data_IF_298470569676
#
_entry.id   IF_298470569676
#
_cell.length_a   1.000
_cell.length_b   1.000
_cell.length_c   1.000
_cell.angle_alpha   90.00
_cell.angle_beta   90.00
_cell.angle_gamma   90.00
#
_symmetry.space_group_name_H-M   'P 1'
#
loop_
_entity.id
_entity.type
_entity.pdbx_description
1 polymer ?
#
# COMPACT_ATOMS: atom_id res chain seq x y z
N UNK A 1 21.45 -14.84 -3.29
CA UNK A 1 20.65 -14.21 -1.40
C UNK A 1 19.15 -14.48 -1.81
N UNK A 2 18.76 -15.12 -1.40
CA UNK A 2 17.07 -15.52 -1.30
C UNK A 2 16.59 -14.64 -0.09
N UNK A 3 16.59 -13.44 -0.32
CA UNK A 3 15.26 -12.64 0.49
C UNK A 3 14.07 -13.31 0.93
N UNK A 4 14.07 -13.67 1.61
CA UNK A 4 12.95 -15.13 2.41
C UNK A 4 11.28 -13.69 2.63
N UNK A 5 10.71 -14.60 2.07
CA UNK A 5 9.01 -14.03 2.42
C UNK A 5 9.12 -13.21 3.60
N UNK A 6 9.83 -13.80 4.33
CA UNK A 6 9.37 -12.84 6.14
C UNK A 6 10.27 -11.30 5.58
N UNK A 7 11.29 -11.31 5.08
CA UNK A 7 12.19 -10.02 5.04
C UNK A 7 11.24 -9.14 3.68
N UNK A 8 10.45 -9.71 3.08
CA UNK A 8 9.61 -8.54 2.53
C UNK A 8 8.53 -8.15 3.18
N UNK A 9 7.74 -9.60 3.68
CA UNK A 9 6.49 -8.46 4.63
C UNK A 9 7.45 -7.79 5.95
N UNK A 10 8.38 -8.19 6.22
CA UNK A 10 9.10 -7.07 7.41
C UNK A 10 9.57 -5.97 6.75
N UNK A 11 9.76 -5.93 5.20
CA UNK A 11 10.29 -4.67 4.80
C UNK A 11 8.73 -3.94 4.52
N UNK A 12 7.75 -4.36 4.13
CA UNK A 12 6.11 -3.85 3.77
C UNK A 12 5.76 -2.93 5.37
N UNK A 13 5.58 -3.71 6.01
CA UNK A 13 5.69 -3.87 7.77
C UNK A 13 6.23 -2.27 8.02
N UNK A 14 7.80 -1.92 7.74
CA UNK A 14 8.40 -0.66 8.03
C UNK A 14 8.05 0.30 7.41
N UNK A 15 7.50 0.09 6.06
CA UNK A 15 6.96 1.36 5.47
C UNK A 15 5.53 1.92 5.87
N UNK A 16 4.63 1.00 6.13
CA UNK A 16 3.52 0.96 6.27
C UNK A 16 3.12 1.64 7.96
N UNK A 17 3.75 1.03 8.86
CA UNK A 17 3.87 1.16 10.40
C UNK A 17 4.61 2.38 10.91
N UNK A 18 5.73 2.46 10.02
CA UNK A 18 6.63 3.70 10.65
C UNK A 18 6.76 4.57 9.52
N UNK A 19 7.02 4.77 8.81
CA UNK A 19 7.43 5.80 7.66
C UNK A 19 6.17 6.01 7.17
N UNK A 20 5.09 5.28 7.04
CA UNK A 20 3.55 5.82 6.59
C UNK A 20 2.79 6.30 7.52
N UNK A 21 2.49 5.56 8.96
CA UNK A 21 1.58 6.06 9.56
C UNK A 21 2.33 6.97 10.83
N UNK A 22 3.75 7.27 11.19
CA UNK A 22 4.23 8.14 11.99
C UNK A 22 4.90 9.38 11.21
N UNK A 23 5.15 9.33 9.52
CA UNK A 23 6.01 10.28 9.10
C UNK A 23 5.02 10.62 8.02
N UNK A 24 4.30 10.26 7.48
CA UNK A 24 3.57 10.69 6.39
C UNK A 24 4.55 10.20 5.28
N UNK A 25 5.51 9.99 5.11
CA UNK A 25 6.56 9.43 3.97
C UNK A 25 6.13 8.12 2.85
N UNK A 26 6.65 7.53 3.65
CA UNK A 26 5.86 5.62 2.96
C UNK A 26 6.54 5.65 1.45
N UNK A 27 7.24 6.23 1.37
CA UNK A 27 7.79 6.22 -0.36
C UNK A 27 8.32 5.13 -0.65
N UNK A 28 8.95 4.20 -0.09
CA UNK A 28 9.40 2.84 -0.42
C UNK A 28 7.81 1.90 -0.15
N UNK A 29 6.89 2.46 0.04
CA UNK A 29 5.21 1.48 0.58
C UNK A 29 4.72 0.82 -1.09
N UNK A 30 5.13 1.29 -1.93
CA UNK A 30 4.55 0.91 -3.50
C UNK A 30 5.07 -0.34 -3.81
N UNK A 31 6.71 -0.36 -3.85
CA UNK A 31 7.81 -0.77 -4.78
C UNK A 31 7.83 -2.68 -3.57
N UNK A 32 7.70 -2.15 -1.74
CA UNK A 32 7.55 -3.27 -1.25
C UNK A 32 6.41 -4.17 -1.30
N UNK A 33 5.03 -3.12 -1.21
CA UNK A 33 3.59 -4.00 -2.00
C UNK A 33 3.76 -4.70 -3.35
N UNK A 34 4.66 -3.90 -4.01
CA UNK A 34 4.71 -4.90 -5.93
C UNK A 34 5.76 -6.21 -5.26
N UNK A 35 6.92 -6.10 -4.78
CA UNK A 35 7.57 -6.96 -4.51
C UNK A 35 7.20 -8.16 -3.90
N UNK A 36 6.24 -8.00 -2.93
CA UNK A 36 5.09 -8.81 -2.07
C UNK A 36 4.48 -9.64 -3.49
N UNK A 37 3.02 -8.89 -4.07
CA UNK A 37 2.86 -9.16 -4.86
C UNK A 37 3.91 -10.07 -6.65
N UNK A 38 4.58 -9.58 -6.35
CA UNK A 38 5.61 -10.18 -7.71
C UNK A 38 5.68 -11.90 -7.23
N UNK A 39 6.06 -11.70 -5.80
CA UNK A 39 6.00 -13.49 -5.08
C UNK A 39 4.95 -14.00 -4.66
N UNK A 40 3.77 -13.46 -4.98
CA UNK A 40 2.61 -13.71 -5.01
C UNK A 40 2.19 -14.65 -3.09
N UNK A 41 3.12 -13.46 -2.68
CA UNK A 41 2.84 -13.52 -1.25
C UNK A 41 1.61 -12.27 -0.31
N UNK A 42 0.76 -13.26 -0.12
CA UNK A 42 -0.26 -12.99 0.54
C UNK A 42 -0.73 -13.43 1.50
N UNK A 43 -1.21 -12.92 2.95
CA UNK A 43 -1.49 -13.67 4.21
C UNK A 43 -2.06 -13.00 5.14
N UNK A 44 -2.69 -13.06 6.28
CA UNK A 44 -3.24 -12.41 7.17
C UNK A 44 -2.61 -11.03 7.47
N UNK A 45 -1.45 -11.21 7.45
CA UNK A 45 -0.41 -10.01 7.93
C UNK A 45 -0.27 -9.00 6.68
N UNK A 46 -0.11 -9.51 5.36
CA UNK A 46 -0.28 -8.45 4.53
C UNK A 46 -1.47 -7.81 4.05
N UNK A 47 -2.28 -8.57 4.58
CA UNK A 47 -4.04 -7.93 4.74
C UNK A 47 -4.15 -6.58 5.43
N UNK A 48 -3.96 -7.32 6.84
CA UNK A 48 -3.62 -5.96 7.78
C UNK A 48 -3.03 -5.02 7.46
N UNK A 49 -1.71 -4.90 7.12
CA UNK A 49 -1.19 -3.86 6.62
C UNK A 49 -1.59 -3.35 5.03
N UNK A 50 -2.13 -3.92 4.72
CA UNK A 50 -2.69 -3.40 3.27
C UNK A 50 -3.89 -2.19 3.87
N UNK A 51 -4.95 -2.79 4.90
CA UNK A 51 -5.85 -1.65 5.63
C UNK A 51 -5.66 -0.94 6.43
N UNK A 52 -4.33 -0.91 7.16
CA UNK A 52 -3.69 0.45 7.66
C UNK A 52 -2.90 1.26 6.55
N UNK A 53 -2.31 0.52 5.79
CA UNK A 53 -1.76 1.47 4.94
C UNK A 53 -3.10 2.42 4.00
N UNK A 54 -4.41 1.99 3.99
CA UNK A 54 -5.25 2.30 3.01
C UNK A 54 -5.68 3.57 3.97
N UNK A 55 -6.12 3.06 5.31
CA UNK A 55 -6.57 3.72 6.27
C UNK A 55 -5.64 5.05 6.81
N UNK A 56 -4.55 5.16 6.70
CA UNK A 56 -3.42 5.91 6.79
C UNK A 56 -3.47 6.59 5.51
N UNK A 57 -3.74 6.78 4.35
CA UNK A 57 -3.68 7.89 3.51
C UNK A 57 -5.06 8.09 3.14
N UNK A 58 -6.16 7.39 3.92
CA UNK A 58 -7.26 8.56 4.17
C UNK A 58 -7.34 9.21 5.22
N UNK A 59 -6.70 9.22 6.19
CA UNK A 59 -6.84 10.23 7.76
C UNK A 59 -5.60 10.98 7.78
N UNK A 60 -4.27 10.49 7.67
CA UNK A 60 -3.30 11.45 7.81
C UNK A 60 -3.53 12.60 6.71
N UNK A 61 -3.39 13.48 7.71
CA UNK A 61 -3.66 15.23 6.76
C UNK A 61 -2.42 15.61 6.02
N UNK A 62 -1.15 15.29 6.53
CA UNK A 62 -0.20 15.90 5.98
C UNK A 62 0.87 14.18 5.32
N UNK A 63 0.77 14.23 4.30
CA UNK A 63 1.08 12.94 3.61
C UNK A 63 2.44 13.20 2.47
N UNK A 64 3.16 12.61 2.44
CA UNK A 64 4.11 13.59 1.45
C UNK A 64 3.18 13.72 -0.28
N UNK A 65 3.20 14.21 -0.53
CA UNK A 65 2.84 14.53 -2.49
C UNK A 65 3.07 13.60 -3.51
N UNK A 66 4.89 13.08 -3.18
CA UNK A 66 4.92 12.18 -4.20
C UNK A 66 4.42 10.67 -3.94
N UNK A 67 3.83 10.16 -2.49
CA UNK A 67 3.04 9.18 -1.92
C UNK A 67 1.56 9.31 -2.92
N UNK A 68 1.03 10.41 -3.14
CA UNK A 68 -0.50 10.46 -3.59
C UNK A 68 -0.02 10.65 -5.06
N UNK A 69 0.78 11.14 -6.19
CA UNK A 69 1.00 11.07 -7.40
C UNK A 69 0.77 9.75 -7.95
N UNK A 70 -0.58 9.47 -8.74
CA UNK A 70 -0.49 8.26 -9.37
C UNK A 70 0.02 7.74 -10.41
N UNK A 71 0.55 6.94 -10.45
CA UNK A 71 1.22 6.08 -11.57
C UNK A 71 0.27 5.35 -12.74
N UNK A 72 -0.36 6.67 -13.68
CA UNK A 72 -1.57 5.86 -15.03
C UNK A 72 -0.88 5.02 -15.82
N UNK A 73 0.77 4.86 -15.59
CA UNK A 73 0.89 3.73 -16.53
C UNK A 73 1.25 2.41 -15.74
N UNK A 74 0.27 2.36 -14.84
CA UNK A 74 0.41 0.89 -13.53
C UNK A 74 -1.28 0.74 -13.55
N UNK A 75 -0.95 -0.76 -14.04
CA UNK A 75 -2.40 -1.40 -14.00
C UNK A 75 -3.58 -0.82 -12.82
N UNK A 76 -4.80 -0.80 -12.84
CA UNK A 76 -5.44 -0.29 -11.42
C UNK A 76 -5.78 -1.50 -10.60
N UNK A 77 -5.70 -2.80 -10.69
CA UNK A 77 -5.46 -3.67 -9.53
C UNK A 77 -4.53 -3.64 -9.17
N UNK A 78 -3.41 -3.37 -8.93
CA UNK A 78 -2.46 -2.34 -8.03
C UNK A 78 -2.91 -1.29 -7.60
N UNK A 79 -3.71 -1.63 -6.84
CA UNK A 79 -3.93 -0.27 -6.24
C UNK A 79 -2.93 0.51 -5.19
N UNK A 80 -2.24 -0.12 -4.96
CA UNK A 80 -0.90 0.66 -4.12
C UNK A 80 -0.34 1.61 -4.96
N UNK A 81 -0.62 1.51 -6.40
CA UNK A 81 0.10 2.59 -7.35
C UNK A 81 -0.82 3.49 -7.65
N UNK A 82 -1.98 4.01 -6.85
CA UNK A 82 -3.46 5.09 -7.02
C UNK A 82 -3.70 5.04 -5.71
N UNK A 83 -2.86 5.33 -4.63
CA UNK A 83 -3.07 5.69 -3.34
C UNK A 83 -4.07 7.21 -2.95
N UNK A 84 -3.45 8.17 -4.74
CA UNK A 84 -4.16 9.56 -4.81
C UNK A 84 -5.56 9.19 -4.97
N UNK A 85 -5.66 8.32 -6.01
CA UNK A 85 -7.08 7.82 -6.26
C UNK A 85 -7.90 7.30 -4.82
N UNK A 86 -7.33 6.84 -3.86
CA UNK A 86 -8.02 6.46 -3.00
C UNK A 86 -8.14 7.44 -1.78
N UNK A 87 -7.05 8.00 -1.66
CA UNK A 87 -7.67 9.56 -0.54
C UNK A 87 -8.70 10.27 -1.40
N UNK A 88 -8.77 10.63 -2.86
CA UNK A 88 -9.68 11.38 -3.54
C UNK A 88 -11.32 10.74 -3.31
N UNK A 89 -10.88 9.64 -3.15
CA UNK A 89 -12.45 8.51 -2.82
C UNK A 89 -12.67 8.28 -4.39
N UNK A 90 -12.23 8.24 -5.20
CA UNK A 90 -12.30 7.78 -6.69
C UNK A 90 -11.89 7.16 -7.17
N UNK A 91 -10.87 5.56 -6.64
CA UNK A 91 -10.57 4.60 -6.90
C UNK A 91 -12.01 3.90 -7.13
N UNK A 92 -11.83 2.71 -8.09
CA UNK A 92 -12.62 1.40 -8.14
C UNK A 92 -12.86 0.94 -7.28
N UNK A 93 -13.89 0.81 -6.34
CA UNK A 93 -13.92 0.08 -5.07
C UNK A 93 -13.81 -1.28 -5.54
N UNK A 94 -14.46 -1.89 -6.22
CA UNK A 94 -14.84 -3.56 -6.99
C UNK A 94 -13.20 -3.88 -7.33
N UNK A 95 -12.54 -3.09 -7.82
CA UNK A 95 -11.04 -3.17 -8.49
C UNK A 95 -10.47 -3.59 -6.96
N UNK A 96 -10.45 -3.18 -5.10
CA UNK A 96 -9.72 -3.48 -4.53
C UNK A 96 -10.06 -4.66 -4.43
N UNK A 97 -8.53 -5.78 -3.90
CA UNK A 97 -8.76 -7.09 -2.86
C UNK A 97 -10.38 -7.03 -2.00
N UNK A 98 -10.88 -8.11 -1.83
CA UNK A 98 -11.56 -8.39 -0.82
C UNK A 98 -11.54 -8.03 0.40
N UNK A 99 -10.67 -7.74 1.16
CA UNK A 99 -10.36 -7.83 2.03
C UNK A 99 -9.98 -5.94 2.57
N UNK A 100 -9.63 -4.73 1.66
CA UNK A 100 -9.70 -3.59 1.05
C UNK A 100 -11.60 -3.54 0.97
N UNK A 101 -11.91 -3.90 0.48
CA UNK A 101 -13.82 -3.31 0.36
C UNK A 101 -14.38 -3.42 1.39
N UNK A 102 -14.31 -3.29 2.13
CA UNK A 102 -15.26 -3.68 3.58
C UNK A 102 -14.39 -2.53 4.58
N UNK A 103 -13.41 -1.67 4.44
CA UNK A 103 -13.10 -0.62 5.52
C UNK A 103 -13.92 0.74 5.25
#
# INVERSE_FOLDING_TARGET
MESTSIDLVARYREYVEFQLAIDGEGLGLREARQALANKGIESQETWTLDELAVEAVQTIDDLNPALLADAPDRPLTAWWWHLGKLRAGTYPAHLLPPHLREI
#
